data_IF_716214185693
#
_entry.id   IF_716214185693
#
_cell.length_a   1.000
_cell.length_b   1.000
_cell.length_c   1.000
_cell.angle_alpha   90.00
_cell.angle_beta   90.00
_cell.angle_gamma   90.00
#
_symmetry.space_group_name_H-M   'P 1'
#
loop_
_entity.id
_entity.type
_entity.pdbx_description
1 polymer ?
#
# COMPACT_ATOMS: atom_id res chain seq x y z
N UNK A 1 -10.37 9.21 29.92
CA UNK A 1 -9.56 9.12 28.08
C UNK A 1 -9.61 7.70 27.92
N UNK A 2 -9.83 6.92 27.13
CA UNK A 2 -9.90 5.48 26.26
C UNK A 2 -8.34 5.78 25.96
N UNK A 3 -7.71 4.65 26.10
CA UNK A 3 -6.71 4.69 25.08
C UNK A 3 -6.61 4.17 23.92
N UNK A 4 -5.77 4.53 22.72
CA UNK A 4 -5.88 3.80 21.41
C UNK A 4 -6.12 2.20 21.15
N UNK A 5 -5.52 1.80 22.29
CA UNK A 5 -5.57 0.30 21.87
C UNK A 5 -6.97 -0.02 22.71
N UNK A 6 -7.54 0.33 23.78
CA UNK A 6 -8.59 -0.30 24.17
C UNK A 6 -9.83 0.29 23.76
N UNK A 7 -9.82 1.45 22.61
CA UNK A 7 -10.80 1.97 21.68
C UNK A 7 -10.43 0.58 20.34
N UNK A 8 -9.46 0.53 19.61
CA UNK A 8 -9.14 -0.56 18.56
C UNK A 8 -9.55 -1.90 19.36
N UNK A 9 -9.68 -2.36 20.42
CA UNK A 9 -9.96 -3.32 20.73
C UNK A 9 -12.00 -3.35 20.66
N UNK A 10 -12.12 -2.09 21.46
CA UNK A 10 -13.54 -2.35 21.56
C UNK A 10 -14.19 -1.76 20.46
N UNK A 11 -13.85 -0.64 19.70
CA UNK A 11 -14.79 0.16 18.41
C UNK A 11 -14.10 -0.31 16.90
N UNK A 12 -13.30 -1.21 16.53
CA UNK A 12 -12.60 -1.11 15.92
C UNK A 12 -13.30 -2.30 14.19
N UNK A 13 -13.67 -3.15 14.88
CA UNK A 13 -14.81 -3.67 14.15
C UNK A 13 -15.79 -3.39 13.50
N UNK A 14 -16.71 -2.29 14.56
CA UNK A 14 -18.08 -1.88 14.26
C UNK A 14 -17.54 -0.39 13.05
N UNK A 15 -16.41 0.87 13.65
CA UNK A 15 -15.54 1.26 12.46
C UNK A 15 -15.44 1.19 11.07
N UNK A 16 -14.41 -0.35 11.09
CA UNK A 16 -14.27 -0.97 9.84
C UNK A 16 -15.67 -1.21 9.37
N UNK A 17 -16.55 -1.91 9.66
CA UNK A 17 -17.94 -1.81 8.92
C UNK A 17 -18.66 -0.88 8.90
N UNK A 18 -18.98 0.42 9.63
CA UNK A 18 -18.81 1.85 9.03
C UNK A 18 -18.16 2.49 7.58
N UNK A 19 -16.69 2.48 7.65
CA UNK A 19 -16.10 3.25 6.85
C UNK A 19 -16.35 2.26 5.81
N UNK A 20 -16.35 0.63 5.52
CA UNK A 20 -16.35 0.17 4.34
C UNK A 20 -17.65 0.43 3.81
N UNK A 21 -18.83 0.67 4.05
CA UNK A 21 -20.03 0.89 3.71
C UNK A 21 -19.77 1.87 2.92
N UNK A 22 -18.95 3.13 2.99
CA UNK A 22 -18.86 4.11 2.28
C UNK A 22 -17.59 3.70 1.58
N UNK A 23 -17.03 2.46 1.52
CA UNK A 23 -15.64 2.47 0.49
C UNK A 23 -15.48 3.20 -0.72
N UNK A 24 -16.94 2.31 -1.89
CA UNK A 24 -16.12 3.11 -3.20
C UNK A 24 -16.05 4.71 -3.42
N UNK A 25 -17.49 5.66 -2.31
CA UNK A 25 -17.26 7.05 -2.48
C UNK A 25 -16.04 7.82 -1.52
N UNK A 26 -15.48 6.98 -0.91
CA UNK A 26 -13.62 6.80 0.08
C UNK A 26 -12.57 7.38 -1.49
N UNK A 27 -12.70 5.89 -1.98
CA UNK A 27 -11.74 5.44 -2.55
C UNK A 27 -11.90 5.98 -4.06
N UNK A 28 -12.97 7.12 -4.14
CA UNK A 28 -13.26 7.63 -6.15
C UNK A 28 -12.42 8.68 -6.07
N UNK A 29 -12.77 9.55 -4.44
CA UNK A 29 -12.48 10.82 -4.27
C UNK A 29 -11.05 10.58 -4.01
N UNK A 30 -10.58 9.88 -3.44
CA UNK A 30 -8.87 9.95 -2.63
C UNK A 30 -8.21 9.74 -4.59
N UNK A 31 -8.90 8.87 -5.39
CA UNK A 31 -8.72 8.46 -6.90
C UNK A 31 -8.42 9.46 -7.93
N UNK A 32 -9.49 10.77 -7.30
CA UNK A 32 -9.50 12.05 -8.39
C UNK A 32 -8.75 12.84 -7.74
N UNK A 33 -8.51 13.10 -6.14
CA UNK A 33 -7.53 13.77 -5.84
C UNK A 33 -5.77 13.25 -6.58
N UNK A 34 -5.73 11.98 -5.88
CA UNK A 34 -4.27 11.31 -6.68
C UNK A 34 -3.83 11.64 -7.86
N UNK A 35 -4.83 11.57 -9.02
CA UNK A 35 -5.17 11.66 -10.74
C UNK A 35 -4.77 13.07 -10.73
N UNK A 36 -5.01 14.44 -9.53
CA UNK A 36 -5.15 15.47 -10.63
C UNK A 36 -4.24 16.30 -10.20
N UNK A 37 -3.34 15.90 -8.84
CA UNK A 37 -2.33 16.37 -7.78
C UNK A 37 -0.64 15.64 -8.33
N UNK A 38 -0.94 14.60 -9.03
CA UNK A 38 0.28 13.73 -9.66
C UNK A 38 -0.13 12.88 -10.63
N UNK A 39 -0.81 14.18 -12.06
CA UNK A 39 -0.90 13.15 -12.79
C UNK A 39 -0.13 12.50 -13.81
N UNK A 40 1.26 12.56 -13.60
CA UNK A 40 2.82 11.25 -14.05
C UNK A 40 3.03 10.64 -13.30
N UNK A 41 2.40 10.58 -12.28
CA UNK A 41 2.99 9.21 -11.30
C UNK A 41 2.29 8.00 -12.30
N UNK A 42 3.41 7.12 -12.30
CA UNK A 42 3.39 5.91 -12.44
C UNK A 42 2.96 5.58 -14.04
N UNK A 43 3.43 6.89 -14.53
CA UNK A 43 3.53 6.57 -15.78
C UNK A 43 5.15 6.39 -16.24
N UNK A 44 5.02 5.25 -17.54
CA UNK A 44 6.03 5.29 -18.13
C UNK A 44 5.88 4.82 -19.59
N UNK A 45 6.25 5.71 -20.80
CA UNK A 45 6.10 5.78 -22.36
C UNK A 45 6.65 4.82 -22.94
N UNK A 46 7.75 4.06 -22.02
CA UNK A 46 8.06 2.73 -22.52
C UNK A 46 7.31 1.71 -22.80
N UNK A 47 6.36 1.51 -22.03
CA UNK A 47 4.81 0.56 -21.63
C UNK A 47 4.03 0.56 -23.11
N UNK A 48 3.69 -0.65 -23.98
CA UNK A 48 2.59 0.12 -24.58
C UNK A 48 1.06 0.21 -23.86
N UNK A 49 0.71 -0.36 -22.69
CA UNK A 49 -0.28 -0.19 -21.93
C UNK A 49 0.06 1.01 -20.89
N UNK A 50 0.81 1.90 -20.82
CA UNK A 50 0.88 3.42 -20.12
C UNK A 50 -0.16 3.92 -19.51
N UNK A 51 -0.99 4.08 -20.15
CA UNK A 51 -2.26 5.32 -20.02
C UNK A 51 -3.11 4.00 -18.86
N UNK A 52 -3.45 2.50 -19.54
CA UNK A 52 -4.11 2.27 -18.67
C UNK A 52 -3.73 1.40 -17.73
N UNK A 53 -2.27 0.94 -17.32
CA UNK A 53 -1.27 0.96 -16.38
C UNK A 53 -1.64 1.75 -14.63
N UNK A 54 -1.56 3.25 -15.61
CA UNK A 54 -1.25 4.28 -14.92
C UNK A 54 -3.10 4.23 -14.18
N UNK A 55 -4.10 4.16 -15.01
CA UNK A 55 -5.50 4.55 -14.45
C UNK A 55 -5.83 3.50 -13.48
N UNK A 56 -5.54 2.09 -14.37
CA UNK A 56 -5.69 0.85 -13.18
C UNK A 56 -4.97 1.51 -11.82
N UNK A 57 -3.55 1.66 -11.75
CA UNK A 57 -2.91 2.49 -10.12
C UNK A 57 -3.52 2.71 -9.79
N UNK A 58 -4.52 4.09 -9.93
CA UNK A 58 -4.80 5.24 -10.00
C UNK A 58 -6.37 4.53 -9.08
N UNK A 59 -7.25 4.06 -9.67
CA UNK A 59 -7.93 3.21 -9.06
C UNK A 59 -7.55 1.65 -7.52
N UNK A 60 -6.25 1.27 -7.82
CA UNK A 60 -6.30 0.16 -6.96
C UNK A 60 -5.93 0.10 -5.78
N UNK A 61 -4.61 1.91 -6.11
CA UNK A 61 -3.86 2.28 -4.64
C UNK A 61 -4.99 2.56 -3.66
N UNK A 62 -5.98 3.12 -3.71
CA UNK A 62 -6.58 3.80 -2.93
C UNK A 62 -7.88 2.41 -2.08
N UNK A 63 -8.03 1.51 -2.86
CA UNK A 63 -8.85 0.21 -2.57
C UNK A 63 -7.82 -0.68 -2.15
N UNK A 64 -6.35 -0.62 -2.03
CA UNK A 64 -5.61 -1.30 -1.37
C UNK A 64 -5.46 -0.79 0.24
N UNK A 65 -5.32 0.32 0.04
CA UNK A 65 -5.10 1.01 1.62
C UNK A 65 -6.29 0.86 1.89
N UNK A 66 -7.37 1.07 1.87
CA UNK A 66 -8.68 1.27 2.55
C UNK A 66 -8.65 -0.35 3.38
N UNK A 67 -8.34 -1.50 2.06
CA UNK A 67 -8.20 -3.11 2.82
C UNK A 67 -7.36 -2.92 4.16
N UNK A 68 -6.08 -2.12 4.08
CA UNK A 68 -5.26 -2.28 5.46
C UNK A 68 -5.80 -1.65 6.00
N UNK A 69 -6.30 -0.41 6.08
CA UNK A 69 -6.95 0.23 6.70
C UNK A 69 -8.33 -0.81 7.54
N UNK A 70 -8.81 -1.45 6.76
CA UNK A 70 -10.09 -2.60 7.66
C UNK A 70 -9.16 -3.54 7.96
N UNK A 71 -7.85 -4.26 7.80
CA UNK A 71 -7.09 -4.90 8.49
C UNK A 71 -6.72 -4.33 10.14
N UNK A 72 -6.29 -3.22 9.83
CA UNK A 72 -5.87 -2.49 11.52
C UNK A 72 -6.86 -2.79 12.02
N UNK A 73 -8.49 -2.05 11.79
CA UNK A 73 -9.51 -1.89 12.72
C UNK A 73 -10.11 -3.11 12.61
N UNK A 74 -9.70 -4.21 11.95
CA UNK A 74 -10.38 -5.56 12.62
C UNK A 74 -9.54 -6.33 13.06
N UNK A 75 -8.41 -6.57 13.17
CA UNK A 75 -7.48 -7.53 13.86
C UNK A 75 -6.57 -6.43 14.71
N UNK A 76 -7.11 -5.32 14.85
CA UNK A 76 -6.62 -4.57 15.97
C UNK A 76 -5.14 -4.33 15.46
N UNK A 77 -4.71 -4.16 15.18
CA UNK A 77 -2.85 -4.45 14.91
C UNK A 77 -2.82 -3.65 13.88
N UNK A 78 -1.57 -2.28 14.17
CA UNK A 78 -0.57 -1.73 13.04
C UNK A 78 0.43 -2.27 12.52
N UNK A 79 0.79 -3.72 12.78
CA UNK A 79 2.00 -3.66 12.04
C UNK A 79 1.49 -4.64 10.57
N UNK A 80 0.57 -4.49 10.19
CA UNK A 80 0.11 -4.72 8.57
C UNK A 80 0.43 -3.62 7.96
N UNK A 81 0.33 -2.43 8.41
CA UNK A 81 1.05 -1.56 7.20
C UNK A 81 2.33 -1.17 7.40
N UNK A 82 2.90 -1.35 8.77
CA UNK A 82 4.47 -1.70 8.42
C UNK A 82 5.30 -2.67 7.63
N UNK A 83 4.29 -3.75 7.68
CA UNK A 83 5.09 -5.05 6.76
C UNK A 83 4.92 -4.46 4.82
N UNK A 84 3.70 -3.94 4.80
CA UNK A 84 2.83 -3.72 3.67
C UNK A 84 3.77 -2.56 2.78
N UNK A 85 3.97 -1.62 3.85
CA UNK A 85 5.14 -0.31 3.42
C UNK A 85 6.65 -0.70 3.47
N UNK A 86 6.97 -1.55 4.39
CA UNK A 86 8.82 -1.61 3.72
C UNK A 86 8.35 -2.96 2.89
N UNK A 87 7.72 -3.94 2.27
CA UNK A 87 8.22 -4.03 1.15
C UNK A 87 7.83 -3.26 -0.10
N UNK A 88 6.29 -2.95 0.07
CA UNK A 88 6.06 -1.40 -0.92
C UNK A 88 7.21 -0.76 -1.12
N UNK A 89 7.98 -0.03 -0.44
CA UNK A 89 8.73 1.16 -0.30
C UNK A 89 10.00 0.21 -1.23
N UNK A 90 10.75 -0.99 -1.21
CA UNK A 90 11.64 -1.60 -2.39
C UNK A 90 11.44 -1.21 -3.52
N UNK A 91 9.68 -0.95 -3.77
CA UNK A 91 9.20 -1.35 -5.38
C UNK A 91 8.87 -0.51 -5.88
N UNK A 92 8.20 0.86 -5.62
CA UNK A 92 7.49 1.58 -5.34
C UNK A 92 7.97 2.82 -5.95
N UNK A 93 9.61 3.75 -5.93
CA UNK A 93 10.25 4.15 -6.37
C UNK A 93 10.02 4.10 -7.92
N UNK A 94 10.37 2.22 -8.49
CA UNK A 94 10.71 2.44 -9.69
C UNK A 94 9.33 2.93 -10.39
N UNK A 95 8.39 3.28 -9.94
CA UNK A 95 7.18 3.80 -10.25
C UNK A 95 7.32 5.35 -10.24
N UNK A 96 8.18 5.89 -9.79
CA UNK A 96 7.96 7.48 -9.40
C UNK A 96 7.33 7.73 -7.73
N UNK A 97 7.06 6.68 -7.60
CA UNK A 97 6.09 7.18 -5.98
C UNK A 97 7.68 7.23 -5.10
N UNK A 98 7.14 8.49 -4.26
CA UNK A 98 8.08 8.72 -3.46
C UNK A 98 7.32 8.89 -2.06
N UNK A 99 8.04 9.10 -1.10
CA UNK A 99 7.70 9.57 0.54
C UNK A 99 6.49 10.34 0.57
N UNK A 100 6.74 11.52 -0.53
CA UNK A 100 5.79 12.39 -0.20
C UNK A 100 4.33 12.31 -0.82
N UNK A 101 4.39 11.86 -2.00
CA UNK A 101 3.22 10.61 -2.32
C UNK A 101 2.27 9.99 -2.00
N UNK A 102 3.10 9.31 -0.50
CA UNK A 102 2.48 7.76 0.37
C UNK A 102 2.03 9.09 1.16
N UNK A 103 2.76 10.06 1.84
CA UNK A 103 2.20 10.34 2.65
C UNK A 103 0.78 11.37 2.19
N UNK A 104 0.83 11.99 1.46
CA UNK A 104 -0.47 12.95 0.98
C UNK A 104 -1.39 11.67 0.72
N UNK A 105 -1.27 10.55 0.04
CA UNK A 105 -2.53 9.85 -0.31
C UNK A 105 -2.83 8.95 1.22
N UNK A 106 -1.91 8.49 2.38
CA UNK A 106 -2.42 8.36 3.48
C UNK A 106 -3.52 9.63 4.10
N UNK A 107 -2.77 10.79 4.13
CA UNK A 107 -3.34 11.56 5.10
C UNK A 107 -4.92 12.32 3.84
N UNK A 108 -5.05 11.72 2.52
CA UNK A 108 -6.32 12.38 1.71
C UNK A 108 -7.73 11.15 2.17
N UNK A 109 -6.83 9.66 2.30
CA UNK A 109 -7.55 8.92 2.43
C UNK A 109 -8.41 9.56 4.31
N UNK A 110 -7.72 9.33 5.18
CA UNK A 110 -8.28 9.77 6.53
C UNK A 110 -9.14 10.90 6.49
N UNK A 111 -8.65 12.54 5.86
CA UNK A 111 -9.19 13.16 5.04
C UNK A 111 -10.84 13.05 4.53
N UNK A 112 -10.60 12.32 3.93
CA UNK A 112 -11.98 11.71 3.11
C UNK A 112 -12.91 11.14 4.29
N UNK A 113 -12.38 10.30 5.06
CA UNK A 113 -13.11 9.25 5.83
C UNK A 113 -13.75 10.43 7.07
N UNK A 114 -13.04 11.47 7.80
CA UNK A 114 -13.72 12.24 8.16
C UNK A 114 -15.22 13.07 7.37
N UNK A 115 -14.69 13.78 6.50
CA UNK A 115 -15.46 14.34 5.64
C UNK A 115 -17.38 13.30 5.26
N UNK A 116 -16.69 11.60 5.36
CA UNK A 116 -18.43 11.19 5.50
C UNK A 116 -19.51 11.09 6.74
N UNK A 117 -18.45 11.97 7.79
CA UNK A 117 -19.71 12.34 8.52
C UNK A 117 -19.99 11.09 9.75
N UNK A 118 -19.94 10.40 9.28
CA UNK A 118 -20.26 8.69 10.19
C UNK A 118 -19.95 8.22 11.63
N UNK A 119 -18.84 8.67 11.85
CA UNK A 119 -17.77 8.66 13.18
C UNK A 119 -18.46 9.91 14.29
N UNK A 120 -18.64 9.59 15.43
CA UNK A 120 -18.86 10.21 16.32
C UNK A 120 -17.34 11.26 16.97
N UNK A 121 -17.66 12.43 17.44
CA UNK A 121 -16.76 13.04 17.78
C UNK A 121 -15.51 12.32 18.88
N UNK A 122 -15.91 11.36 19.47
CA UNK A 122 -14.52 10.72 20.43
C UNK A 122 -14.02 9.19 19.27
N UNK A 123 -14.82 8.95 18.52
CA UNK A 123 -14.16 8.22 17.53
C UNK A 123 -13.24 8.86 16.55
N UNK A 124 -13.87 10.02 15.68
CA UNK A 124 -12.77 10.78 15.34
C UNK A 124 -11.76 10.46 15.81
N UNK A 125 -11.64 11.30 16.89
CA UNK A 125 -10.35 11.62 17.64
C UNK A 125 -9.49 10.05 17.55
N UNK A 126 -9.49 9.03 17.93
CA UNK A 126 -8.91 7.46 17.93
C UNK A 126 -8.76 7.50 16.46
N UNK A 127 -9.46 8.01 15.56
CA UNK A 127 -9.19 7.71 14.31
C UNK A 127 -8.15 8.59 13.47
N UNK A 128 -7.90 9.83 14.04
CA UNK A 128 -7.06 10.92 14.05
C UNK A 128 -5.79 10.50 14.56
N UNK A 129 -5.55 9.84 15.61
CA UNK A 129 -4.20 8.60 16.27
C UNK A 129 -4.01 7.62 15.66
N UNK A 130 -4.85 6.90 14.93
CA UNK A 130 -4.45 5.85 13.86
C UNK A 130 -3.72 6.70 12.63
N UNK A 131 -3.90 7.68 11.94
CA UNK A 131 -3.66 8.54 11.28
C UNK A 131 -2.43 8.53 11.31
N UNK A 132 -2.30 9.21 12.34
CA UNK A 132 -0.74 10.03 13.03
C UNK A 132 0.14 8.72 12.72
N UNK A 133 -0.29 7.89 13.47
CA UNK A 133 0.31 6.55 13.35
C UNK A 133 0.71 5.56 12.01
N UNK A 134 -0.12 5.74 11.66
CA UNK A 134 0.16 5.27 10.17
C UNK A 134 1.07 6.09 9.32
N UNK A 135 0.69 7.49 9.19
CA UNK A 135 1.68 8.64 8.71
C UNK A 135 3.00 8.37 9.33
N UNK A 136 2.99 8.64 10.47
CA UNK A 136 4.72 8.09 11.31
C UNK A 136 5.66 6.60 10.81
N UNK A 137 4.77 5.40 10.88
CA UNK A 137 5.02 4.55 10.17
C UNK A 137 5.63 4.87 8.78
N UNK A 138 4.70 5.31 7.39
CA UNK A 138 5.17 5.46 6.09
C UNK A 138 6.56 6.34 6.54
N UNK A 139 6.79 7.21 7.53
CA UNK A 139 7.92 8.07 7.85
C UNK A 139 8.84 7.52 8.10
N UNK A 140 9.04 6.63 8.94
CA UNK A 140 10.13 6.04 9.04
C UNK A 140 10.41 5.23 8.17
N UNK A 141 10.00 4.19 7.64
CA UNK A 141 10.31 3.43 6.62
C UNK A 141 11.11 4.19 5.56
N UNK A 142 10.07 5.32 5.19
CA UNK A 142 10.58 6.14 3.91
C UNK A 142 11.41 7.40 4.21
N UNK A 143 11.91 7.01 5.19
CA UNK A 143 13.19 8.27 6.04
C UNK A 143 14.87 7.46 4.94
N UNK A 144 15.28 6.62 5.17
CA UNK A 144 15.83 5.24 4.58
C UNK A 144 15.80 5.23 2.96
N UNK A 145 16.42 5.25 2.08
CA UNK A 145 16.98 4.71 0.63
C UNK A 145 16.03 3.58 0.79
N UNK A 146 15.66 3.20 -0.32
CA UNK A 146 14.75 2.01 -0.53
C UNK A 146 15.98 0.65 -0.75
N UNK A 147 15.83 0.06 0.09
CA UNK A 147 16.62 -1.29 -0.04
C UNK A 147 16.63 -1.79 -2.08
N UNK A 148 18.02 -2.17 -1.93
CA UNK A 148 18.38 -2.82 -3.41
C UNK A 148 17.84 -4.06 -3.46
N UNK A 149 16.96 -4.24 -3.87
CA UNK A 149 16.23 -5.61 -4.52
C UNK A 149 17.19 -6.29 -5.03
N UNK A 150 18.55 -6.91 -4.41
CA UNK A 150 18.68 -7.95 -5.25
C UNK A 150 18.46 -9.46 -6.12
N UNK A 151 18.38 -9.15 -7.21
CA UNK A 151 18.01 -9.98 -7.76
C UNK A 151 17.89 -11.77 -7.89
N UNK A 152 17.49 -12.30 -7.43
CA UNK A 152 18.14 -13.96 -7.02
C UNK A 152 18.82 -14.27 -8.65
N UNK A 153 20.20 -14.33 -8.34
CA UNK A 153 20.88 -14.82 -9.13
C UNK A 153 19.86 -15.75 -9.94
N UNK A 154 19.99 -16.19 -11.59
CA UNK A 154 19.49 -17.81 -12.22
C UNK A 154 20.43 -18.58 -11.33
N UNK A 155 19.82 -19.54 -11.31
CA UNK A 155 20.61 -20.81 -10.92
C UNK A 155 21.69 -21.16 -12.33
N UNK A 156 22.76 -21.30 -11.67
CA UNK A 156 24.16 -21.49 -12.75
C UNK A 156 23.55 -22.87 -13.31
N UNK A 157 23.65 -22.58 -14.64
CA UNK A 157 23.10 -23.39 -15.75
C UNK A 157 24.59 -24.76 -15.48
N UNK A 158 23.88 -25.99 -14.68
CA UNK A 158 25.39 -26.77 -14.96
C UNK A 158 24.75 -27.49 -16.52
N UNK A 159 26.35 -27.11 -17.11
CA UNK A 159 26.27 -27.85 -18.51
C UNK A 159 26.76 -29.68 -17.64
N UNK A 160 25.91 -30.03 -18.00
CA UNK A 160 26.47 -31.61 -17.71
C UNK A 160 26.61 -32.03 -19.23
N UNK A 161 28.10 -32.68 -19.21
CA UNK A 161 28.51 -33.14 -20.15
C UNK A 161 27.75 -34.41 -20.43
N UNK A 162 26.77 -33.95 -21.45
CA UNK A 162 26.73 -35.70 -22.56
C UNK A 162 28.22 -36.30 -23.01
N UNK A 163 28.25 -37.51 -22.17
CA UNK A 163 29.62 -38.37 -22.93
C UNK A 163 28.76 -39.00 -23.91
N UNK A 164 28.80 -39.11 -24.94
CA UNK A 164 28.43 -40.08 -26.20
C UNK A 164 29.60 -41.32 -25.94
N UNK A 165 28.68 -41.96 -25.96
CA UNK A 165 29.85 -43.96 -25.59
C UNK A 165 29.09 -44.05 -26.62
N UNK A 166 30.20 -44.07 -27.78
CA UNK A 166 30.39 -45.00 -29.27
C UNK A 166 30.46 -46.49 -28.85
N UNK A 167 29.35 -47.31 -29.49
CA UNK A 167 29.46 -48.69 -29.48
C UNK A 167 30.30 -48.95 -30.86
N UNK A 168 31.55 -49.60 -30.65
CA UNK A 168 32.15 -50.43 -32.10
C UNK A 168 31.34 -51.74 -32.05
N UNK A 169 30.62 -51.98 -33.37
CA UNK A 169 30.67 -53.48 -34.06
C UNK A 169 31.59 -54.33 -34.04
N UNK A 170 31.98 -55.72 -33.62
CA UNK A 170 32.59 -57.00 -33.95
C UNK A 170 32.12 -58.05 -33.24
#
# INVERSE_FOLDING_TARGET
MMTFETWLEQAGPQIAYLIDDRREPICDAVTNRLTTAFPSLCFDSSRPDAVEFQQHTFKETPRRFHRLIQVVLRFQTTLVIEREYRWGWAIMPRYGVARHHMISHARWYFDTVRLTGLLGRDDLAQLDQLAARVLQIIDQITAAAPPTLQRPEPPAISNGHRANGRMPHA
#
